data_IF_009512846637
#
_entry.id   IF_009512846637
#
_cell.length_a   1.000
_cell.length_b   1.000
_cell.length_c   1.000
_cell.angle_alpha   90.00
_cell.angle_beta   90.00
_cell.angle_gamma   90.00
#
_symmetry.space_group_name_H-M   'P 1'
#
loop_
_entity.id
_entity.type
_entity.pdbx_description
1 polymer ?
#
# COMPACT_ATOMS: atom_id res chain seq x y z
N UNK A 1 53.92 10.50 -0.87
CA UNK A 1 52.79 10.44 0.12
C UNK A 1 51.86 11.44 0.54
N UNK A 2 52.00 12.47 0.96
CA UNK A 2 51.29 13.48 1.07
C UNK A 2 49.73 13.95 0.11
N UNK A 3 50.09 13.29 -1.15
CA UNK A 3 49.24 13.33 -2.05
C UNK A 3 48.25 12.69 -2.43
N UNK A 4 48.95 11.26 -1.91
CA UNK A 4 47.75 10.17 -2.00
C UNK A 4 46.46 10.10 -1.29
N UNK A 5 46.72 10.79 0.38
CA UNK A 5 45.45 11.30 1.03
C UNK A 5 44.20 11.76 0.58
N UNK A 6 44.63 12.91 -0.14
CA UNK A 6 43.18 14.08 -0.63
C UNK A 6 42.99 13.07 -1.73
N UNK A 7 43.98 12.37 -2.32
CA UNK A 7 42.91 11.46 -3.89
C UNK A 7 42.10 10.43 -3.22
N UNK A 8 43.02 9.86 -2.42
CA UNK A 8 41.97 8.62 -1.72
C UNK A 8 40.30 9.37 -1.33
N UNK A 9 40.44 10.20 -0.28
CA UNK A 9 39.32 11.11 -0.65
C UNK A 9 38.41 11.37 -1.34
N UNK A 10 38.86 11.89 -2.51
CA UNK A 10 38.05 12.35 -3.24
C UNK A 10 37.63 10.92 -4.24
N UNK A 11 38.41 10.16 -4.13
CA UNK A 11 37.44 8.50 -4.93
C UNK A 11 36.43 8.06 -4.00
N UNK A 12 36.65 8.76 -2.64
CA UNK A 12 35.65 8.01 -1.51
C UNK A 12 34.54 8.72 -1.83
N UNK A 13 34.29 10.03 -2.35
CA UNK A 13 33.47 11.03 -2.51
C UNK A 13 32.64 10.27 -3.89
N UNK A 14 33.34 9.77 -4.74
CA UNK A 14 32.93 9.40 -6.45
C UNK A 14 32.18 8.14 -5.92
N UNK A 15 32.44 7.50 -5.21
CA UNK A 15 31.99 6.33 -4.51
C UNK A 15 30.44 6.59 -3.84
N UNK A 16 29.84 7.83 -3.22
CA UNK A 16 29.01 7.38 -2.31
C UNK A 16 27.84 7.76 -3.46
N UNK A 17 28.28 8.56 -4.77
CA UNK A 17 27.21 8.92 -5.40
C UNK A 17 26.37 7.78 -6.14
N UNK A 18 26.47 6.62 -6.35
CA UNK A 18 25.41 5.56 -6.85
C UNK A 18 24.65 4.68 -6.10
N UNK A 19 23.50 5.70 -5.65
CA UNK A 19 22.49 4.96 -5.21
C UNK A 19 21.70 4.85 -6.65
N UNK A 20 21.64 3.60 -6.76
CA UNK A 20 20.84 2.91 -7.88
C UNK A 20 18.98 3.62 -7.04
N UNK A 21 18.55 4.74 -7.72
CA UNK A 21 17.73 5.21 -7.68
C UNK A 21 17.07 3.57 -8.35
N UNK A 22 15.97 2.93 -7.38
CA UNK A 22 14.79 2.52 -7.67
C UNK A 22 13.99 3.10 -8.40
N UNK A 23 13.58 2.82 -9.58
CA UNK A 23 12.46 3.85 -10.57
C UNK A 23 11.62 3.15 -9.56
N UNK A 24 10.51 4.48 -8.70
CA UNK A 24 9.62 3.76 -8.59
C UNK A 24 8.19 4.06 -9.44
N UNK A 25 8.37 4.67 -10.62
CA UNK A 25 7.41 4.12 -11.66
C UNK A 25 7.70 2.84 -12.05
N UNK A 26 9.08 2.40 -12.25
CA UNK A 26 8.82 0.96 -12.87
C UNK A 26 8.59 0.05 -11.58
N UNK A 27 8.37 0.34 -10.35
CA UNK A 27 8.40 -0.71 -9.44
C UNK A 27 6.25 -0.33 -9.22
N UNK A 28 6.08 0.38 -9.53
CA UNK A 28 4.55 1.21 -9.54
C UNK A 28 3.78 0.27 -10.59
N UNK A 29 4.41 -0.18 -11.58
CA UNK A 29 4.15 -0.61 -13.22
C UNK A 29 4.12 -1.64 -12.42
N UNK A 30 5.11 -2.25 -12.39
CA UNK A 30 5.30 -3.80 -11.71
C UNK A 30 4.47 -4.57 -10.51
N UNK A 31 4.09 -3.19 -9.57
CA UNK A 31 3.22 -3.74 -8.72
C UNK A 31 1.30 -3.91 -9.08
N UNK A 32 1.53 -2.98 -10.31
CA UNK A 32 -0.20 -3.18 -10.64
C UNK A 32 -0.28 -3.83 -11.18
N UNK A 33 0.52 -4.36 -12.44
CA UNK A 33 0.43 -5.52 -13.44
C UNK A 33 0.20 -6.67 -12.56
N UNK A 34 1.13 -6.98 -11.34
CA UNK A 34 0.77 -8.08 -10.55
C UNK A 34 -0.68 -8.11 -9.98
N UNK A 35 -1.09 -6.96 -9.53
CA UNK A 35 -2.82 -7.18 -9.20
C UNK A 35 -3.68 -7.28 -10.18
N UNK A 36 -3.46 -6.42 -11.33
CA UNK A 36 -4.34 -6.65 -12.75
C UNK A 36 -4.38 -8.72 -12.45
N UNK A 37 -3.65 -9.27 -12.32
CA UNK A 37 -3.35 -10.52 -12.65
C UNK A 37 -3.90 -11.55 -11.44
N UNK A 38 -3.51 -11.42 -10.01
CA UNK A 38 -4.18 -12.09 -9.60
C UNK A 38 -5.43 -11.67 -8.24
N UNK A 39 -5.84 -12.73 -7.99
CA UNK A 39 -7.12 -12.38 -6.85
C UNK A 39 -6.40 -11.60 -5.51
N UNK A 40 -7.00 -10.42 -5.34
CA UNK A 40 -7.03 -9.94 -3.79
C UNK A 40 -7.46 -10.21 -2.79
N UNK A 41 -7.10 -10.70 -1.50
CA UNK A 41 -8.15 -11.09 -0.75
C UNK A 41 -7.46 -10.06 0.70
N UNK A 42 -8.89 -10.05 1.29
CA UNK A 42 -8.28 -9.29 2.92
C UNK A 42 -9.13 -10.00 3.33
N UNK A 43 -8.10 -10.84 4.78
CA UNK A 43 -9.28 -11.86 5.32
C UNK A 43 -9.72 -10.92 7.05
N UNK A 44 -9.37 -9.95 7.21
CA UNK A 44 -9.72 -9.01 7.98
C UNK A 44 -10.62 -7.34 7.92
N UNK A 45 -11.42 -7.47 7.38
CA UNK A 45 -12.00 -5.91 7.51
C UNK A 45 -13.26 -5.46 8.53
N UNK A 46 -12.85 -4.67 9.25
CA UNK A 46 -13.52 -4.11 10.37
C UNK A 46 -14.71 -3.75 9.29
N UNK A 47 -16.16 -3.50 10.05
CA UNK A 47 -16.82 -2.99 9.39
C UNK A 47 -18.12 -2.01 10.69
N UNK A 48 -19.05 -1.33 10.33
CA UNK A 48 -19.71 -0.94 11.53
C UNK A 48 -21.12 -1.17 10.51
N UNK A 49 -21.65 -1.71 11.51
CA UNK A 49 -23.42 -2.80 10.98
C UNK A 49 -24.18 -1.33 11.36
N UNK A 50 -23.69 -0.12 11.74
CA UNK A 50 -24.88 0.89 11.63
C UNK A 50 -24.87 1.42 10.53
N UNK A 51 -23.56 1.21 9.24
CA UNK A 51 -23.49 1.08 7.70
C UNK A 51 -24.72 0.34 7.34
N UNK A 52 -25.67 -0.78 7.62
CA UNK A 52 -25.95 -1.27 6.73
C UNK A 52 -27.68 -1.22 7.00
N UNK A 53 -27.93 0.44 6.29
CA UNK A 53 -29.61 0.71 6.24
C UNK A 53 -29.86 0.68 4.73
N UNK A 54 -31.19 1.35 4.80
CA UNK A 54 -31.97 1.39 3.40
C UNK A 54 -31.15 2.42 2.35
N UNK A 55 -30.69 3.07 3.29
CA UNK A 55 -30.21 4.60 2.93
C UNK A 55 -29.04 5.21 2.48
N UNK A 56 -28.13 4.47 3.51
CA UNK A 56 -26.58 4.04 3.96
C UNK A 56 -26.04 2.49 3.87
N UNK A 57 -25.14 2.62 2.79
CA UNK A 57 -24.49 1.23 2.85
C UNK A 57 -23.03 1.36 2.26
N UNK A 58 -22.18 0.41 2.23
CA UNK A 58 -20.89 -0.01 1.86
C UNK A 58 -21.16 0.01 0.13
N UNK A 59 -21.83 0.11 -0.38
CA UNK A 59 -22.18 0.07 -2.22
C UNK A 59 -21.60 1.71 -2.08
N UNK A 60 -21.99 2.55 -1.42
CA UNK A 60 -21.67 4.18 -1.37
C UNK A 60 -20.27 4.59 -1.05
N UNK A 61 -19.67 5.30 -1.33
CA UNK A 61 -18.20 6.35 -1.19
C UNK A 61 -18.13 6.63 0.10
N UNK A 62 -18.74 5.70 1.23
CA UNK A 62 -18.50 6.40 2.97
C UNK A 62 -17.03 6.67 3.28
N UNK A 63 -17.31 7.44 4.25
CA UNK A 63 -16.01 7.72 4.96
C UNK A 63 -15.47 6.52 6.01
N UNK A 64 -15.17 5.34 5.44
CA UNK A 64 -14.73 4.33 5.90
C UNK A 64 -13.39 4.05 5.16
N UNK A 65 -12.48 3.14 5.39
CA UNK A 65 -11.04 2.26 4.69
C UNK A 65 -11.84 1.73 3.40
N UNK A 66 -12.91 0.79 4.20
CA UNK A 66 -13.29 0.03 2.98
C UNK A 66 -14.66 0.36 2.56
N UNK A 67 -14.84 0.76 1.13
CA UNK A 67 -16.17 0.34 0.27
C UNK A 67 -16.39 -0.15 -0.83
N UNK A 68 -17.09 -0.20 -1.76
CA UNK A 68 -17.57 -0.78 -2.61
C UNK A 68 -16.73 0.16 -3.71
N UNK A 69 -17.13 1.57 -3.75
CA UNK A 69 -16.14 2.69 -4.55
C UNK A 69 -14.25 2.53 -4.54
N UNK A 70 -14.19 2.72 -2.98
CA UNK A 70 -12.99 1.80 -2.90
C UNK A 70 -12.05 0.97 -3.15
N UNK A 71 -12.84 -0.18 -3.22
CA UNK A 71 -12.22 -1.58 -3.26
C UNK A 71 -12.24 -1.39 -4.92
N UNK A 72 -12.86 -1.38 -5.54
CA UNK A 72 -12.87 -1.29 -6.98
C UNK A 72 -11.26 -0.16 -7.56
N UNK A 73 -11.52 0.63 -6.91
CA UNK A 73 -10.19 1.67 -7.44
C UNK A 73 -8.88 0.86 -6.74
N UNK A 74 -9.08 0.55 -5.68
CA UNK A 74 -7.84 -0.55 -4.85
C UNK A 74 -7.44 -1.81 -5.46
N UNK A 75 -8.56 -2.55 -6.29
CA UNK A 75 -8.18 -3.24 -6.84
C UNK A 75 -8.23 -4.67 -5.52
N UNK A 76 -9.48 -4.18 -4.96
CA UNK A 76 -9.66 -5.36 -3.53
C UNK A 76 -10.68 -6.51 -4.51
N UNK A 77 -10.33 -7.79 -5.13
CA UNK A 77 -11.63 -8.55 -5.39
C UNK A 77 -12.45 -9.32 -4.18
N UNK A 78 -11.88 -9.57 -2.51
CA UNK A 78 -12.21 -10.31 -1.61
C UNK A 78 -11.94 -9.61 -0.70
N UNK A 79 -12.91 -9.68 0.24
CA UNK A 79 -13.22 -8.85 1.49
C UNK A 79 -13.71 -9.80 2.37
N UNK A 80 -13.18 -10.05 3.49
CA UNK A 80 -14.01 -10.77 4.63
C UNK A 80 -14.51 -10.05 5.88
N UNK A 81 -15.41 -9.92 5.95
CA UNK A 81 -16.59 -8.82 6.72
C UNK A 81 -16.43 -9.14 8.08
N UNK A 82 -15.96 -8.52 9.15
CA UNK A 82 -15.71 -9.60 10.37
C UNK A 82 -17.02 -8.92 11.35
N UNK A 83 -17.71 -10.37 12.01
CA UNK A 83 -18.47 -9.65 12.92
C UNK A 83 -17.50 -10.02 13.89
N UNK A 84 -17.30 -8.79 14.92
CA UNK A 84 -16.45 -8.41 16.08
C UNK A 84 -17.43 -8.01 17.18
N UNK A 85 -17.34 -8.87 18.10
CA UNK A 85 -17.50 -8.44 19.71
C UNK A 85 -16.88 -7.72 20.31
N UNK A 86 -16.46 -6.91 21.04
CA UNK A 86 -15.62 -6.40 22.40
C UNK A 86 -15.98 -6.97 23.31
N UNK A 87 -15.08 -7.43 24.75
CA UNK A 87 -14.98 -7.63 25.55
C UNK A 87 -15.49 -6.81 26.45
N UNK A 88 -16.67 -7.25 27.25
CA UNK A 88 -17.16 -6.47 28.21
C UNK A 88 -16.65 -7.00 29.19
N UNK A 89 -16.11 -5.25 30.38
CA UNK A 89 -15.72 -5.31 31.57
C UNK A 89 -16.72 -5.71 33.19
#
# INVERSE_FOLDING_TARGET
MKYFIPLICLLSILSCAESEKQDIEALMAQAQKIHENVITIDTHDDINVNNFTDSVNYTQRLQTQLNLPKMEEGGLDVAWLIVYTGQDS
#
